data_IF_323707808672
#
_entry.id   IF_323707808672
#
_cell.length_a   1.000
_cell.length_b   1.000
_cell.length_c   1.000
_cell.angle_alpha   90.00
_cell.angle_beta   90.00
_cell.angle_gamma   90.00
#
_symmetry.space_group_name_H-M   'P 1'
#
loop_
_entity.id
_entity.type
_entity.pdbx_description
1 polymer ?
#
# COMPACT_ATOMS: atom_id res chain seq x y z
N UNK A 1 -20.65 -38.57 4.14
CA UNK A 1 -19.62 -38.06 3.55
C UNK A 1 -18.73 -37.19 3.92
N UNK A 2 -17.88 -36.70 5.68
CA UNK A 2 -16.96 -37.90 6.24
C UNK A 2 -15.64 -37.13 6.89
N UNK A 3 -15.83 -37.06 8.09
CA UNK A 3 -14.42 -37.11 8.85
C UNK A 3 -13.68 -35.37 8.55
N UNK A 4 -13.13 -34.72 9.77
CA UNK A 4 -12.80 -35.73 10.95
C UNK A 4 -12.75 -34.30 12.06
N UNK A 5 -13.05 -34.57 13.19
CA UNK A 5 -12.34 -33.86 14.31
C UNK A 5 -10.86 -33.30 14.57
N UNK A 6 -10.50 -32.12 15.47
CA UNK A 6 -9.01 -32.44 16.06
C UNK A 6 -9.15 -31.90 17.37
N UNK A 7 -9.75 -32.04 18.32
CA UNK A 7 -9.80 -31.46 20.01
C UNK A 7 -8.57 -31.49 20.35
N UNK A 8 -8.03 -30.37 21.23
CA UNK A 8 -6.90 -30.58 21.71
C UNK A 8 -7.61 -29.65 23.52
N UNK A 9 -7.54 -30.45 24.20
CA UNK A 9 -7.48 -30.60 25.63
C UNK A 9 -6.76 -31.50 26.36
N UNK A 10 -5.35 -30.29 27.48
CA UNK A 10 -4.57 -30.54 28.48
C UNK A 10 -3.96 -29.16 28.84
N UNK A 11 -4.08 -28.75 29.84
CA UNK A 11 -4.70 -29.79 31.11
C UNK A 11 -3.80 -28.85 32.21
N UNK A 12 -4.97 -28.95 33.40
CA UNK A 12 -5.01 -27.97 34.82
C UNK A 12 -3.90 -28.48 35.89
N UNK A 13 -3.12 -27.69 36.66
CA UNK A 13 -2.17 -28.30 37.49
C UNK A 13 -2.32 -27.30 38.41
N UNK A 14 -2.72 -27.05 39.27
CA UNK A 14 -2.90 -26.02 40.50
C UNK A 14 -1.86 -26.37 41.43
N UNK A 15 -0.80 -25.02 41.60
CA UNK A 15 -0.30 -25.50 42.67
C UNK A 15 0.35 -23.73 43.74
N UNK A 16 0.04 -24.10 44.98
CA UNK A 16 0.22 -22.02 46.13
C UNK A 16 1.33 -22.05 46.14
N UNK A 17 1.70 -20.57 46.32
CA UNK A 17 2.41 -19.77 47.25
C UNK A 17 3.29 -18.87 46.96
N UNK A 18 2.77 -18.09 47.24
CA UNK A 18 3.54 -16.34 47.44
C UNK A 18 3.64 -15.61 46.17
N UNK A 19 3.57 -14.52 46.64
CA UNK A 19 3.79 -13.42 47.27
C UNK A 19 4.89 -12.68 47.06
N UNK A 20 4.95 -11.51 46.48
CA UNK A 20 5.48 -10.86 46.21
C UNK A 20 5.08 -9.50 44.98
N UNK A 21 4.89 -7.85 45.17
CA UNK A 21 4.95 -7.26 44.36
C UNK A 21 5.60 -7.05 43.41
N UNK A 22 5.69 -6.75 42.12
CA UNK A 22 6.63 -6.41 41.33
C UNK A 22 5.91 -4.83 40.66
N UNK A 23 6.38 -4.10 40.55
CA UNK A 23 6.11 -3.12 40.09
C UNK A 23 6.03 -3.12 38.39
N UNK A 24 4.64 -2.26 37.61
CA UNK A 24 4.49 -2.27 36.48
C UNK A 24 6.12 -1.74 35.86
N UNK A 25 6.58 -2.41 34.98
CA UNK A 25 7.37 -1.79 34.20
C UNK A 25 7.08 -1.76 32.97
N UNK A 26 5.41 -0.62 32.52
CA UNK A 26 5.73 -0.26 31.26
C UNK A 26 6.65 0.28 30.50
N UNK A 27 7.57 -0.95 29.96
CA UNK A 27 8.42 -0.52 28.98
C UNK A 27 7.82 0.01 28.07
N UNK A 28 7.86 1.14 27.79
CA UNK A 28 7.98 2.61 26.34
C UNK A 28 9.32 1.62 25.67
N UNK A 29 8.96 0.69 24.76
CA UNK A 29 9.57 0.01 23.95
C UNK A 29 9.38 0.86 22.46
N UNK A 30 10.50 1.87 22.83
CA UNK A 30 10.43 2.75 21.08
C UNK A 30 10.54 1.39 20.29
N UNK A 31 9.18 1.19 19.56
CA UNK A 31 9.78 0.38 18.40
C UNK A 31 10.67 1.04 17.46
N UNK A 32 11.83 0.47 17.62
CA UNK A 32 13.31 1.19 16.92
C UNK A 32 12.25 0.66 15.18
N UNK A 33 11.92 1.57 14.45
CA UNK A 33 12.05 1.03 13.46
C UNK A 33 12.85 0.64 12.34
N UNK A 34 13.29 -0.30 12.56
CA UNK A 34 14.22 -0.67 11.41
C UNK A 34 14.01 -0.72 10.22
N UNK A 35 14.91 -0.02 9.98
CA UNK A 35 14.27 0.14 8.42
C UNK A 35 15.44 -0.75 7.78
N UNK A 36 14.32 -1.84 7.05
CA UNK A 36 14.62 -2.79 6.44
C UNK A 36 15.79 -2.60 5.42
N UNK A 37 16.81 -3.58 5.12
CA UNK A 37 17.56 -3.56 3.89
C UNK A 37 17.12 -3.69 2.50
N UNK A 38 15.93 -3.69 2.78
CA UNK A 38 15.32 -3.34 1.14
C UNK A 38 15.00 -2.49 0.70
N UNK A 39 15.11 -2.20 -0.66
CA UNK A 39 14.64 -0.95 -1.55
C UNK A 39 13.21 -0.58 -1.93
N UNK A 40 13.02 0.33 -1.21
CA UNK A 40 11.04 0.40 -1.80
C UNK A 40 10.85 0.42 -2.38
N UNK A 41 11.79 0.74 -3.91
CA UNK A 41 11.05 0.05 -5.34
C UNK A 41 10.87 -1.56 -5.13
N UNK A 42 10.95 -2.05 -4.62
CA UNK A 42 10.64 -3.80 -4.96
C UNK A 42 8.73 -3.76 -4.33
N UNK A 43 8.86 -3.09 -3.67
CA UNK A 43 7.36 -3.03 -3.05
C UNK A 43 6.71 -2.10 -3.85
N UNK A 44 7.16 -0.93 -4.39
CA UNK A 44 6.48 -0.18 -4.70
C UNK A 44 6.16 -0.95 -6.34
N UNK A 45 6.78 -1.42 -6.93
CA UNK A 45 6.72 -2.10 -8.23
C UNK A 45 5.73 -3.52 -7.84
N UNK A 46 5.61 -4.28 -6.81
CA UNK A 46 4.71 -5.07 -6.44
C UNK A 46 3.07 -4.25 -6.64
N UNK A 47 3.24 -3.15 -5.56
CA UNK A 47 1.59 -2.65 -5.20
C UNK A 47 1.25 -2.01 -6.86
N UNK A 48 2.55 -1.14 -7.99
CA UNK A 48 1.72 -1.13 -9.17
C UNK A 48 1.46 -2.31 -9.76
N UNK A 49 1.43 -2.78 -9.92
CA UNK A 49 1.47 -4.42 -10.70
C UNK A 49 0.15 -5.04 -10.19
N UNK A 50 -0.06 -5.02 -8.86
CA UNK A 50 -1.35 -5.08 -8.33
C UNK A 50 -2.16 -4.31 -9.07
N UNK A 51 -2.39 -2.54 -9.00
CA UNK A 51 -3.24 -1.68 -9.07
C UNK A 51 -3.99 -1.64 -10.41
N UNK A 52 -3.02 -2.16 -11.17
CA UNK A 52 -2.69 -1.98 -12.88
C UNK A 52 -3.44 -2.77 -13.45
N UNK A 53 -3.97 -4.04 -12.78
CA UNK A 53 -4.82 -5.48 -12.71
C UNK A 53 -6.31 -4.90 -12.87
N UNK A 54 -7.13 -3.80 -12.26
CA UNK A 54 -8.39 -3.64 -11.99
C UNK A 54 -8.76 -2.18 -12.72
N UNK A 55 -9.45 -2.08 -13.58
CA UNK A 55 -10.04 -1.07 -14.48
C UNK A 55 -10.01 -1.21 -15.79
N UNK A 56 -11.36 -0.17 -16.31
CA UNK A 56 -11.61 0.02 -17.66
C UNK A 56 -10.70 1.30 -17.59
N UNK A 57 -9.78 1.32 -17.64
CA UNK A 57 -8.84 2.30 -17.87
C UNK A 57 -8.10 2.84 -19.75
N UNK A 58 -8.40 3.82 -20.26
CA UNK A 58 -7.71 4.04 -21.12
C UNK A 58 -5.76 3.87 -20.91
N UNK A 59 -5.30 4.27 -19.97
CA UNK A 59 -4.12 4.10 -19.98
C UNK A 59 -3.66 4.19 -18.10
N UNK A 60 -2.84 4.09 -17.45
CA UNK A 60 -2.63 4.45 -16.21
C UNK A 60 -1.28 4.98 -15.61
N UNK A 61 -0.97 5.84 -15.07
CA UNK A 61 -0.13 7.06 -14.81
C UNK A 61 0.30 6.89 -13.54
N UNK A 62 1.49 6.25 -12.90
CA UNK A 62 2.34 6.13 -11.84
C UNK A 62 2.79 7.41 -10.90
N UNK A 63 2.19 7.26 -9.88
CA UNK A 63 3.17 8.66 -8.96
C UNK A 63 3.69 8.40 -7.86
N UNK A 64 4.60 8.44 -7.06
CA UNK A 64 5.10 7.98 -5.44
C UNK A 64 4.88 9.54 -4.89
N UNK A 65 3.83 9.75 -4.16
CA UNK A 65 3.81 10.53 -2.79
C UNK A 65 4.67 10.64 -1.76
N UNK A 66 5.25 11.62 -2.17
CA UNK A 66 6.48 11.37 -1.00
C UNK A 66 6.26 13.28 -0.22
N UNK A 67 5.71 13.16 1.45
CA UNK A 67 5.52 14.60 1.60
C UNK A 67 4.32 15.22 1.13
N UNK A 68 4.59 16.68 0.42
CA UNK A 68 3.59 17.57 -0.31
C UNK A 68 4.07 16.86 -1.65
N UNK A 69 4.52 16.47 -2.05
CA UNK A 69 4.86 16.40 -3.21
C UNK A 69 4.85 14.84 -4.01
N UNK A 70 4.47 14.79 -5.15
CA UNK A 70 4.29 13.75 -6.01
C UNK A 70 5.37 13.42 -7.22
N UNK A 71 6.19 12.39 -7.11
CA UNK A 71 7.15 11.95 -8.04
C UNK A 71 7.20 11.12 -8.71
N UNK A 72 7.40 11.10 -10.19
CA UNK A 72 7.36 10.19 -10.97
C UNK A 72 8.53 8.91 -10.06
N UNK A 73 7.81 7.45 -10.42
CA UNK A 73 8.70 5.98 -10.06
C UNK A 73 9.98 5.98 -10.89
N UNK A 74 10.59 5.42 -10.24
CA UNK A 74 12.10 5.19 -10.69
C UNK A 74 11.64 4.42 -11.98
N UNK A 75 12.32 4.47 -13.29
CA UNK A 75 12.08 3.97 -14.39
C UNK A 75 12.15 2.54 -14.56
N UNK A 76 13.14 2.05 -13.71
CA UNK A 76 12.89 0.20 -13.59
C UNK A 76 11.41 -0.11 -13.21
N UNK A 77 10.75 0.57 -12.34
CA UNK A 77 9.55 -0.07 -11.77
C UNK A 77 8.78 0.49 -13.06
N UNK A 78 8.79 1.40 -13.76
CA UNK A 78 7.65 1.66 -15.12
C UNK A 78 8.15 0.11 -16.41
N UNK A 79 9.40 0.20 -16.63
CA UNK A 79 9.99 -0.76 -17.21
C UNK A 79 9.28 -1.86 -16.91
N UNK A 80 9.53 -2.78 -15.61
CA UNK A 80 9.23 -3.47 -15.27
C UNK A 80 7.57 -3.92 -15.89
N UNK A 81 7.04 -3.13 -15.78
CA UNK A 81 5.10 -2.97 -16.26
C UNK A 81 4.99 -2.55 -17.93
N UNK A 82 6.28 -2.34 -18.34
CA UNK A 82 6.16 -2.60 -20.06
C UNK A 82 5.47 -3.76 -20.43
N UNK A 83 4.71 -3.67 -21.43
CA UNK A 83 3.96 -4.33 -22.22
C UNK A 83 2.55 -4.79 -21.31
N UNK A 84 2.08 -4.24 -20.08
CA UNK A 84 0.76 -4.38 -19.38
C UNK A 84 -0.23 -3.66 -20.33
N UNK A 85 -1.26 -3.97 -20.88
CA UNK A 85 -2.32 -3.33 -21.12
C UNK A 85 -3.64 -3.02 -20.05
N UNK A 86 -4.49 -2.25 -20.14
CA UNK A 86 -3.47 -0.89 -20.71
C UNK A 86 -2.45 -0.10 -20.68
N UNK A 87 -1.96 0.34 -21.33
CA UNK A 87 -0.58 1.04 -20.79
C UNK A 87 -0.24 1.85 -20.18
N UNK A 88 0.89 1.63 -18.98
CA UNK A 88 1.37 2.42 -17.74
C UNK A 88 2.34 3.77 -18.44
N UNK A 89 2.80 4.59 -17.89
CA UNK A 89 3.63 5.83 -18.14
C UNK A 89 3.69 6.35 -16.55
N UNK A 90 4.66 7.36 -16.31
CA UNK A 90 4.91 8.07 -15.70
C UNK A 90 3.91 9.45 -15.35
N UNK A 91 3.57 9.87 -13.98
CA UNK A 91 2.73 10.55 -13.71
C UNK A 91 3.14 12.15 -14.44
N UNK A 92 4.21 12.17 -14.72
CA UNK A 92 4.59 13.85 -15.39
C UNK A 92 3.60 13.49 -17.12
N UNK A 93 3.74 12.66 -17.51
CA UNK A 93 3.48 12.36 -18.95
C UNK A 93 1.58 12.65 -18.97
N UNK A 94 0.80 12.67 -17.96
CA UNK A 94 -0.43 13.02 -17.67
C UNK A 94 -0.62 14.60 -17.03
N UNK A 95 -2.55 14.89 -17.02
CA UNK A 95 -2.50 16.04 -16.81
C UNK A 95 -4.09 15.86 -15.78
N UNK A 96 -4.10 16.27 -14.83
CA UNK A 96 -5.63 15.99 -14.28
C UNK A 96 -6.33 16.95 -13.84
N UNK A 97 -7.29 16.90 -14.96
CA UNK A 97 -8.15 17.91 -14.50
C UNK A 97 -9.34 17.63 -14.08
N UNK A 98 -10.40 18.23 -13.27
CA UNK A 98 -11.95 18.25 -12.62
C UNK A 98 -12.32 16.83 -13.08
N UNK A 99 -12.38 16.56 -14.17
CA UNK A 99 -13.24 14.94 -14.31
C UNK A 99 -12.65 13.66 -14.81
N UNK A 100 -11.33 14.29 -15.34
CA UNK A 100 -10.32 13.46 -16.03
C UNK A 100 -9.14 13.52 -15.84
N UNK A 101 -8.46 11.90 -16.35
CA UNK A 101 -6.77 12.33 -16.19
C UNK A 101 -6.67 11.96 -17.81
N UNK A 102 -5.39 12.76 -18.54
CA UNK A 102 -5.44 13.13 -19.91
C UNK A 102 -3.89 12.38 -19.93
N UNK A 103 -3.79 12.10 -21.24
CA UNK A 103 -1.85 11.97 -21.44
C UNK A 103 -1.79 13.74 -21.97
N UNK A 104 -0.82 14.41 -21.51
CA UNK A 104 -0.44 15.56 -22.05
C UNK A 104 0.32 15.20 -23.26
N UNK A 105 0.99 14.04 -24.48
CA UNK A 105 1.15 14.04 -25.59
C UNK A 105 0.49 14.12 -26.43
N UNK A 106 -0.44 13.18 -26.17
CA UNK A 106 -1.87 12.62 -27.05
C UNK A 106 -3.27 13.11 -26.96
N UNK A 107 -3.37 13.96 -25.55
CA UNK A 107 -4.61 14.62 -25.51
C UNK A 107 -5.77 13.73 -25.06
N UNK A 108 -5.47 12.07 -24.92
CA UNK A 108 -6.06 11.17 -25.00
C UNK A 108 -6.93 11.21 -23.35
N UNK A 109 -8.42 11.08 -23.03
CA UNK A 109 -8.58 11.29 -21.72
C UNK A 109 -9.19 9.67 -21.20
N UNK A 110 -9.72 9.40 -19.73
CA UNK A 110 -10.24 8.83 -19.59
C UNK A 110 -8.82 7.69 -18.78
N UNK A 111 -8.03 8.20 -18.27
CA UNK A 111 -6.61 7.31 -18.18
C UNK A 111 -7.44 7.14 -16.40
N UNK A 112 -6.29 6.91 -15.75
CA UNK A 112 -6.21 7.08 -14.00
C UNK A 112 -4.50 6.93 -14.21
N UNK A 113 -5.05 8.25 -12.57
CA UNK A 113 -3.75 8.21 -11.96
C UNK A 113 -3.29 7.46 -10.43
N UNK A 114 -2.52 6.63 -10.44
CA UNK A 114 -2.08 5.58 -9.59
C UNK A 114 -0.89 6.24 -8.61
N UNK A 115 -1.45 6.50 -7.26
CA UNK A 115 -0.57 7.38 -6.35
C UNK A 115 0.08 6.25 -5.33
N UNK A 116 0.77 6.21 -4.88
CA UNK A 116 1.74 4.98 -3.58
C UNK A 116 2.02 6.35 -2.78
N UNK A 117 1.67 6.13 -1.73
CA UNK A 117 2.53 6.84 -0.08
C UNK A 117 3.51 6.12 -0.26
N UNK A 118 4.56 6.47 0.61
CA UNK A 118 5.80 5.63 1.19
C UNK A 118 5.14 4.58 1.88
N UNK A 119 6.02 3.12 1.69
CA UNK A 119 5.71 1.88 2.61
C UNK A 119 6.03 2.26 4.27
N UNK A 120 4.93 1.72 5.02
CA UNK A 120 5.33 1.76 6.73
C UNK A 120 5.42 0.18 6.44
N UNK A 121 6.81 0.12 7.10
CA UNK A 121 7.11 -1.18 7.18
C UNK A 121 6.84 -1.55 8.81
N UNK A 122 6.01 -2.80 8.96
CA UNK A 122 5.69 -3.06 9.99
C UNK A 122 7.11 -4.33 10.62
N UNK A 123 7.77 -5.15 9.94
CA UNK A 123 8.70 -5.86 10.13
C UNK A 123 9.54 -6.34 8.82
N UNK A 124 10.49 -6.74 8.83
CA UNK A 124 11.32 -7.12 7.38
C UNK A 124 10.69 -7.59 6.35
N UNK A 125 9.44 -8.18 6.45
CA UNK A 125 9.01 -8.71 5.53
C UNK A 125 7.55 -8.84 5.28
N UNK A 126 6.91 -7.36 6.06
CA UNK A 126 5.39 -6.83 6.34
C UNK A 126 5.45 -5.77 5.89
N UNK A 127 4.85 -4.84 5.26
CA UNK A 127 4.87 -3.37 4.63
C UNK A 127 3.15 -3.03 4.35
N UNK A 128 2.91 -2.32 4.94
CA UNK A 128 2.02 -1.41 4.45
C UNK A 128 2.11 -0.14 3.80
N UNK A 129 1.04 0.12 2.68
CA UNK A 129 0.92 1.59 1.75
C UNK A 129 -0.09 1.32 1.58
N UNK A 130 -0.48 2.85 1.51
CA UNK A 130 -1.88 3.79 1.07
C UNK A 130 -1.06 3.85 -0.03
N UNK A 131 -3.23 3.80 -1.35
CA UNK A 131 -2.99 3.96 -2.57
C UNK A 131 -4.03 4.62 -3.06
N UNK A 132 -4.00 6.00 -4.03
CA UNK A 132 -5.00 6.46 -4.33
C UNK A 132 -5.29 6.10 -5.71
N UNK A 133 -6.11 5.99 -6.10
CA UNK A 133 -7.03 5.92 -7.66
C UNK A 133 -7.61 7.18 -7.68
N UNK A 134 -6.70 8.06 -9.10
CA UNK A 134 -7.77 9.30 -9.24
C UNK A 134 -8.24 9.52 -10.48
N UNK A 135 -8.97 9.18 -11.12
CA UNK A 135 -10.13 9.27 -11.99
C UNK A 135 -10.03 10.78 -12.43
N UNK A 136 -10.26 11.94 -11.57
CA UNK A 136 -10.07 13.39 -11.71
C UNK A 136 -10.20 14.13 -10.26
N UNK A 137 -9.72 15.38 -10.72
CA UNK A 137 -9.59 16.04 -9.26
C UNK A 137 -10.42 15.48 -8.22
N UNK A 138 -11.78 15.75 -8.41
CA UNK A 138 -12.76 15.33 -7.06
C UNK A 138 -13.22 14.20 -7.21
N UNK A 139 -12.15 12.66 -8.03
CA UNK A 139 -13.17 11.66 -8.01
C UNK A 139 -12.00 10.84 -8.00
N UNK A 140 -11.84 10.33 -6.59
CA UNK A 140 -10.63 9.08 -6.30
C UNK A 140 -11.55 8.16 -5.61
N UNK A 141 -10.43 7.29 -4.95
CA UNK A 141 -10.68 5.85 -4.11
C UNK A 141 -9.19 5.59 -3.25
N UNK A 142 -9.37 5.82 -2.11
CA UNK A 142 -8.42 5.44 -1.43
C UNK A 142 -8.47 3.80 -0.64
N UNK A 143 -7.05 3.25 -0.41
CA UNK A 143 -6.82 1.99 0.16
C UNK A 143 -6.01 1.57 0.72
N UNK A 144 -5.80 1.00 1.69
CA UNK A 144 -4.84 0.52 2.19
C UNK A 144 -4.36 -1.02 1.44
N UNK A 145 -3.04 -0.87 1.67
CA UNK A 145 -2.77 -2.23 0.74
C UNK A 145 -1.67 -3.03 2.01
N UNK A 146 -2.14 -4.02 2.40
CA UNK A 146 -0.71 -4.71 2.92
C UNK A 146 0.31 -5.60 2.55
N UNK A 147 1.41 -5.98 2.20
CA UNK A 147 2.24 -6.87 1.69
C UNK A 147 3.05 -7.80 2.60
N UNK A 148 2.74 -9.04 1.86
CA UNK A 148 4.23 -9.44 2.82
C UNK A 148 5.22 -9.94 1.47
N UNK A 149 6.38 -10.25 2.51
CA UNK A 149 7.59 -10.80 1.46
C UNK A 149 7.21 -12.31 1.45
N UNK A 150 7.37 -13.26 -0.17
CA UNK A 150 7.35 -14.37 -0.04
C UNK A 150 8.49 -14.82 -0.88
N UNK A 151 8.81 -15.95 -1.49
CA UNK A 151 10.10 -16.74 -1.69
C UNK A 151 10.39 -15.59 -3.31
N UNK A 152 8.43 -15.45 -3.92
CA UNK A 152 8.83 -15.10 -5.53
C UNK A 152 8.63 -13.29 -5.25
N UNK A 153 9.00 -13.02 -3.86
CA UNK A 153 9.01 -11.48 -3.52
C UNK A 153 7.56 -11.21 -3.40
N UNK A 154 7.84 -9.60 -3.14
CA UNK A 154 6.00 -9.01 -2.54
C UNK A 154 5.10 -9.12 -3.10
N UNK A 155 4.36 -9.50 -1.91
CA UNK A 155 2.40 -9.97 -2.34
C UNK A 155 1.62 -9.11 -1.91
N UNK A 156 0.83 -8.38 -2.19
CA UNK A 156 -0.08 -8.20 -1.36
C UNK A 156 -1.42 -8.82 -0.14
N UNK A 157 -1.72 -9.33 0.32
CA UNK A 157 -2.14 -10.37 1.33
C UNK A 157 -3.82 -9.35 1.91
N UNK A 158 -3.64 -8.35 1.80
CA UNK A 158 -4.96 -7.85 2.49
C UNK A 158 -5.39 -6.58 1.86
N UNK A 159 -6.28 -6.01 1.30
CA UNK A 159 -7.13 -4.59 0.75
C UNK A 159 -8.09 -4.28 1.37
N UNK A 160 -7.88 -2.86 2.22
CA UNK A 160 -8.94 -2.04 2.73
C UNK A 160 -8.85 -0.98 2.34
N UNK A 161 -10.50 -0.32 1.63
CA UNK A 161 -10.93 0.62 1.22
C UNK A 161 -10.75 1.66 2.40
N UNK A 162 -10.66 2.76 2.30
CA UNK A 162 -10.41 3.91 3.35
C UNK A 162 -11.77 4.87 2.98
N UNK A 163 -12.79 5.27 3.59
CA UNK A 163 -13.39 6.26 3.65
C UNK A 163 -14.10 7.60 3.54
N UNK A 164 -12.82 7.99 4.06
CA UNK A 164 -12.07 9.25 3.93
C UNK A 164 -10.89 9.64 3.64
N UNK A 165 -10.33 10.62 2.91
CA UNK A 165 -8.68 11.34 2.84
C UNK A 165 -8.13 11.28 1.45
N UNK A 166 -8.65 11.63 0.18
CA UNK A 166 -7.50 11.69 -0.08
C UNK A 166 -5.85 12.03 0.47
N UNK A 167 -4.64 11.86 -0.38
CA UNK A 167 -3.64 11.96 -0.18
C UNK A 167 -3.66 13.64 0.57
N UNK A 168 -3.28 14.23 1.72
CA UNK A 168 -3.05 15.48 1.83
C UNK A 168 -4.30 16.32 2.52
N UNK A 169 -5.49 14.81 2.78
CA UNK A 169 -6.74 15.91 3.44
C UNK A 169 -6.19 15.84 5.08
N UNK A 170 -5.35 16.36 5.15
CA UNK A 170 -4.72 16.34 6.81
C UNK A 170 -5.33 18.38 6.91
N UNK A 171 -6.14 18.51 7.89
CA UNK A 171 -6.34 19.32 8.09
C UNK A 171 -6.79 20.49 7.83
N UNK A 172 -7.64 21.30 7.28
CA UNK A 172 -8.42 22.74 7.28
C UNK A 172 -9.54 22.53 8.26
N UNK A 173 -9.08 22.62 8.93
CA UNK A 173 -10.50 23.53 10.04
C UNK A 173 -9.77 24.39 10.78
N UNK A 174 -9.89 25.58 10.20
CA UNK A 174 -9.78 26.93 10.76
C UNK A 174 -10.54 26.76 12.23
#
# INVERSE_FOLDING_TARGET
MGWLRRALVCGMVAGLGGGLAACAAVGHGTRSAVAPSVAPGEVFSAAFAYLVRSGGASAFYLAVHEGERDRDPEAQTVARLAGVRPPVYPASRCEVTDADVRDRVTGRGGGVLLRVERPRWIDDRTAELRVEYRFGRRNTANYRLRLVRTEGGWRIVEEQPLWAGGFGEARSRS
#
